data_IF_906839482246
#
_entry.id   IF_906839482246
#
_cell.length_a   1.000
_cell.length_b   1.000
_cell.length_c   1.000
_cell.angle_alpha   90.00
_cell.angle_beta   90.00
_cell.angle_gamma   90.00
#
_symmetry.space_group_name_H-M   'P 1'
#
loop_
_entity.id
_entity.type
_entity.pdbx_description
1 polymer ?
#
# COMPACT_ATOMS: atom_id res chain seq x y z
N UNK A 1 1.34 13.64 -4.96
CA UNK A 1 0.84 15.29 -4.43
C UNK A 1 -0.11 15.19 -4.76
N UNK A 2 -1.20 15.72 -3.29
CA UNK A 2 -2.25 16.57 -3.69
C UNK A 2 -1.72 17.89 -3.62
N UNK A 3 -2.33 17.98 -5.12
CA UNK A 3 -2.22 19.98 -5.20
C UNK A 3 -3.28 20.29 -4.65
N UNK A 4 -3.11 21.63 -4.48
CA UNK A 4 -4.27 22.46 -3.67
C UNK A 4 -5.84 22.69 -4.77
N UNK A 5 -5.65 22.03 -5.75
CA UNK A 5 -6.81 21.81 -6.29
C UNK A 5 -7.47 20.19 -6.00
N UNK A 6 -7.30 19.73 -5.24
CA UNK A 6 -7.86 18.26 -4.74
C UNK A 6 -7.25 17.08 -5.88
N UNK A 7 -6.14 17.59 -6.97
CA UNK A 7 -5.80 16.36 -7.80
C UNK A 7 -4.85 16.00 -7.42
N UNK A 8 -4.73 14.46 -7.52
CA UNK A 8 -3.87 13.49 -7.29
C UNK A 8 -3.18 12.81 -8.77
N UNK A 9 -1.98 13.60 -8.89
CA UNK A 9 -0.99 13.09 -10.29
C UNK A 9 -0.43 11.76 -9.61
N UNK A 10 -0.82 10.60 -10.40
CA UNK A 10 -0.01 9.18 -10.20
C UNK A 10 0.08 8.74 -11.53
N UNK A 11 1.29 8.09 -12.38
CA UNK A 11 1.37 7.31 -13.78
C UNK A 11 0.63 6.14 -13.06
N UNK A 12 0.46 5.31 -14.64
CA UNK A 12 -1.09 4.48 -14.31
C UNK A 12 -1.87 3.72 -13.66
N UNK A 13 -3.30 5.15 -13.94
CA UNK A 13 -4.31 5.30 -12.69
C UNK A 13 -5.01 3.72 -12.61
N UNK A 14 -5.05 3.16 -13.82
CA UNK A 14 -5.92 1.39 -13.79
C UNK A 14 -5.13 0.61 -13.53
N UNK A 15 -3.53 0.87 -13.54
CA UNK A 15 -2.67 -0.55 -12.88
C UNK A 15 -2.84 -0.71 -11.65
N UNK A 16 -2.66 -2.17 -11.19
CA UNK A 16 -3.46 -2.67 -10.12
C UNK A 16 -1.85 -3.35 -9.33
N UNK A 17 -1.54 -2.79 -8.20
CA UNK A 17 -0.91 -3.83 -7.61
C UNK A 17 -1.31 -3.77 -5.29
N UNK A 18 -0.85 -4.80 -5.06
CA UNK A 18 -0.94 -5.30 -3.77
C UNK A 18 -0.21 -4.60 -3.02
N UNK A 19 -0.46 -3.17 -2.34
CA UNK A 19 0.72 -2.38 -1.67
C UNK A 19 0.53 -2.53 -0.33
N UNK A 20 1.68 -3.39 0.42
CA UNK A 20 2.36 -3.37 1.74
C UNK A 20 2.23 -2.57 2.67
N UNK A 21 2.02 -2.45 3.56
CA UNK A 21 1.98 -1.71 5.04
C UNK A 21 3.41 -1.99 5.32
N UNK A 22 3.78 -0.63 5.53
CA UNK A 22 5.59 -0.73 5.84
C UNK A 22 5.48 -1.14 7.33
N UNK A 23 4.69 -1.29 8.38
CA UNK A 23 4.00 -1.82 9.69
C UNK A 23 4.10 -3.33 9.18
N UNK A 24 3.73 -4.00 8.39
CA UNK A 24 3.15 -5.44 7.91
C UNK A 24 4.99 -5.95 7.92
N UNK A 25 5.73 -5.30 6.64
CA UNK A 25 7.49 -5.22 6.96
C UNK A 25 7.64 -5.53 7.64
N UNK A 26 7.81 -4.52 8.79
CA UNK A 26 8.44 -4.61 10.16
C UNK A 26 8.18 -5.90 11.13
N UNK A 27 6.97 -6.06 11.13
CA UNK A 27 6.68 -6.88 11.43
C UNK A 27 6.62 -8.56 10.87
N UNK A 28 6.92 -8.81 10.14
CA UNK A 28 7.60 -10.00 9.45
C UNK A 28 9.13 -9.72 9.98
N UNK A 29 10.04 -8.67 9.36
CA UNK A 29 11.40 -8.65 9.85
C UNK A 29 11.43 -9.15 11.00
N UNK A 30 10.66 -8.47 12.29
CA UNK A 30 10.85 -8.51 13.45
C UNK A 30 10.77 -10.21 13.90
N UNK A 31 9.71 -10.77 13.41
CA UNK A 31 9.86 -12.73 13.50
C UNK A 31 10.61 -13.03 12.70
N UNK A 32 11.71 -12.84 11.60
CA UNK A 32 12.79 -13.16 11.01
C UNK A 32 14.42 -13.14 11.94
N UNK A 33 13.97 -11.91 12.51
CA UNK A 33 15.02 -11.80 13.35
C UNK A 33 15.15 -12.52 15.21
N UNK A 34 14.02 -12.68 15.29
CA UNK A 34 13.69 -13.06 16.84
C UNK A 34 12.95 -14.53 17.03
N UNK A 35 12.55 -15.40 15.64
CA UNK A 35 12.08 -16.34 15.58
C UNK A 35 13.16 -17.48 14.75
N UNK A 36 13.65 -18.61 15.57
CA UNK A 36 13.81 -19.63 14.43
C UNK A 36 13.65 -20.58 13.41
N UNK A 37 13.64 -20.66 12.16
CA UNK A 37 13.04 -21.61 11.23
C UNK A 37 12.96 -20.20 10.09
N UNK A 38 13.28 -19.64 9.63
CA UNK A 38 13.41 -18.35 9.09
C UNK A 38 14.76 -18.23 7.79
N UNK A 39 15.82 -19.25 8.34
CA UNK A 39 16.72 -19.09 8.12
C UNK A 39 16.89 -19.69 6.18
N UNK A 40 17.54 -18.91 5.36
CA UNK A 40 17.07 -19.30 3.94
C UNK A 40 16.27 -19.62 3.35
N UNK A 41 14.72 -18.39 4.10
CA UNK A 41 14.03 -18.06 3.47
C UNK A 41 13.66 -16.72 2.39
N UNK A 42 12.79 -16.53 1.63
CA UNK A 42 12.43 -15.58 0.74
C UNK A 42 10.79 -15.57 1.35
N UNK A 43 10.21 -14.62 1.83
CA UNK A 43 8.76 -14.38 1.78
C UNK A 43 8.43 -13.09 0.27
N UNK A 44 7.42 -13.30 -0.28
CA UNK A 44 6.84 -12.40 -1.04
C UNK A 44 5.54 -11.57 -0.03
N UNK A 45 6.21 -10.18 0.23
CA UNK A 45 4.89 -9.33 0.93
C UNK A 45 4.46 -8.77 0.17
N UNK A 46 2.69 -8.39 0.20
CA UNK A 46 1.88 -7.88 -0.37
C UNK A 46 0.88 -7.45 0.85
N UNK A 47 0.24 -5.94 -0.19
CA UNK A 47 -0.80 -5.72 0.66
C UNK A 47 -2.29 -6.84 0.50
N UNK A 48 -3.54 -7.22 1.16
CA UNK A 48 -4.53 -8.23 1.08
C UNK A 48 -5.14 -7.95 -0.19
N UNK A 49 -5.02 -7.20 -0.71
CA UNK A 49 -5.64 -6.82 -1.78
C UNK A 49 -4.88 -6.22 -3.19
N UNK A 50 -5.05 -6.49 -4.53
CA UNK A 50 -4.65 -5.13 -5.63
C UNK A 50 -5.65 -4.19 -5.46
N UNK A 51 -5.01 -3.24 -6.04
CA UNK A 51 -5.11 -1.76 -5.70
C UNK A 51 -5.15 -1.12 -6.96
N UNK A 52 -5.69 0.09 -7.99
CA UNK A 52 -5.09 0.97 -8.65
C UNK A 52 -4.82 2.35 -7.98
N UNK A 53 -3.75 3.62 -8.39
CA UNK A 53 -4.35 4.44 -7.87
C UNK A 53 -5.88 5.05 -7.72
N UNK A 54 -6.39 5.44 -8.90
CA UNK A 54 -7.96 5.77 -9.04
C UNK A 54 -8.68 4.72 -7.87
N UNK A 55 -8.76 3.77 -7.24
CA UNK A 55 -9.14 3.17 -6.19
C UNK A 55 -8.92 3.34 -4.93
N UNK A 56 -7.50 3.58 -4.61
CA UNK A 56 -6.63 4.86 -3.49
C UNK A 56 -7.38 5.39 -3.00
N UNK A 57 -7.34 6.81 -4.28
CA UNK A 57 -7.81 8.25 -4.23
C UNK A 57 -9.45 7.78 -3.68
N UNK A 58 -10.33 6.99 -4.85
CA UNK A 58 -11.67 7.09 -4.14
C UNK A 58 -11.98 6.75 -2.82
N UNK A 59 -11.36 5.60 -2.14
CA UNK A 59 -11.10 5.19 -0.32
C UNK A 59 -10.93 6.64 0.51
N UNK A 60 -10.03 7.47 -0.21
CA UNK A 60 -9.16 8.69 0.17
C UNK A 60 -10.30 9.55 0.25
N UNK A 61 -10.79 9.96 -0.90
CA UNK A 61 -12.13 10.74 -0.78
C UNK A 61 -13.32 10.85 0.31
N UNK A 62 -13.57 9.18 0.05
CA UNK A 62 -14.75 9.06 1.15
C UNK A 62 -14.40 8.90 2.75
N UNK A 63 -13.02 8.57 2.97
CA UNK A 63 -12.65 8.84 4.40
C UNK A 63 -12.04 9.60 4.79
N UNK A 64 -11.75 11.06 4.00
CA UNK A 64 -11.28 12.18 4.37
C UNK A 64 -12.89 12.99 3.88
N UNK A 65 -14.17 12.45 3.64
CA UNK A 65 -14.71 13.92 3.04
C UNK A 65 -14.30 14.83 2.15
N UNK A 66 -13.70 14.25 1.32
CA UNK A 66 -13.32 15.73 0.30
C UNK A 66 -13.00 15.19 -1.26
N UNK A 67 -13.23 15.96 -2.44
CA UNK A 67 -13.59 15.25 -3.19
C UNK A 67 -11.97 15.13 -4.52
N UNK A 68 -11.54 14.31 -3.88
CA UNK A 68 -10.01 14.41 -4.52
C UNK A 68 -10.42 13.39 -5.80
N UNK A 69 -9.62 13.38 -6.79
CA UNK A 69 -9.57 12.97 -8.46
C UNK A 69 -8.18 12.92 -9.36
#
# INVERSE_FOLDING_TARGET
>A
MIAGDQVVHAPFAAGRAAFVDPADIAAVAAACLTQDGHNHRIYELTGPDPRSPADQVAILSEVLDRDLH
#
